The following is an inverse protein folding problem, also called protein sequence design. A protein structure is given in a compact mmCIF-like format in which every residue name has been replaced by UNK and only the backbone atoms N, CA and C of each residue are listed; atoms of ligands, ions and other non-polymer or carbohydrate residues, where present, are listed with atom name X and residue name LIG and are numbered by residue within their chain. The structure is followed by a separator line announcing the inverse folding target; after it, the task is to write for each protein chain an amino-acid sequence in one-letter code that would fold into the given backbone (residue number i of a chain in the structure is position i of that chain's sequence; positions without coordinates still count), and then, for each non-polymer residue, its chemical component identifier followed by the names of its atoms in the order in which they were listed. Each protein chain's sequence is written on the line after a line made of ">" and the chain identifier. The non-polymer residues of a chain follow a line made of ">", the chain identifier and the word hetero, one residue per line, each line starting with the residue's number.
data_IF_500583965501
#
_entry.id   IF_500583965501
#
_cell.length_a   1.000
_cell.length_b   1.000
_cell.length_c   1.000
_cell.angle_alpha   90.00
_cell.angle_beta   90.00
_cell.angle_gamma   90.00
#
_symmetry.space_group_name_H-M   'P 1'
#
loop_
_entity.id
_entity.type
_entity.pdbx_description
1 polymer ?
#
# COMPACT_ATOMS: atom_id res chain seq x y z
N UNK A 1 15.61 14.03 -12.39
CA UNK A 1 16.38 13.58 -11.73
C UNK A 1 17.01 11.96 -12.64
N UNK A 2 18.11 12.28 -12.53
CA UNK A 2 18.95 11.38 -13.28
C UNK A 2 18.86 9.84 -12.40
N UNK A 3 18.25 8.87 -13.23
CA UNK A 3 18.06 7.60 -12.49
C UNK A 3 19.71 6.83 -12.13
N UNK A 4 20.72 7.18 -13.02
CA UNK A 4 21.87 6.60 -12.99
C UNK A 4 22.92 7.36 -12.06
N UNK A 5 22.44 8.96 -11.44
CA UNK A 5 23.13 9.47 -10.30
C UNK A 5 22.37 8.77 -8.82
N UNK A 6 21.54 8.69 -9.21
CA UNK A 6 21.10 7.73 -7.82
C UNK A 6 21.64 6.45 -7.66
N UNK A 7 21.78 5.42 -8.27
CA UNK A 7 22.21 4.53 -8.75
C UNK A 7 23.58 4.40 -7.86
N UNK A 8 24.18 5.30 -8.30
CA UNK A 8 25.40 5.44 -8.18
C UNK A 8 25.64 5.98 -6.90
N UNK A 9 24.79 7.02 -6.49
CA UNK A 9 24.70 7.40 -4.81
C UNK A 9 24.21 6.00 -4.00
N UNK A 10 23.90 5.51 -4.18
CA UNK A 10 23.52 4.11 -3.03
C UNK A 10 24.29 2.74 -3.77
N UNK A 11 25.19 2.65 -4.43
CA UNK A 11 26.45 2.33 -4.91
C UNK A 11 27.77 2.43 -4.19
N UNK A 12 27.91 4.21 -4.20
CA UNK A 12 29.29 4.33 -3.52
C UNK A 12 28.30 5.42 -2.43
N UNK A 13 27.94 5.04 -1.28
CA UNK A 13 27.73 5.83 0.28
C UNK A 13 28.75 6.57 0.52
N UNK A 14 29.97 6.15 0.06
CA UNK A 14 30.89 7.23 0.51
C UNK A 14 31.65 8.44 -0.13
N UNK A 15 30.75 8.54 -1.42
CA UNK A 15 31.14 9.86 -2.18
C UNK A 15 30.18 10.55 -2.82
N UNK A 16 29.25 10.52 -1.73
CA UNK A 16 27.63 11.55 -1.77
C UNK A 16 27.29 12.91 -2.30
N UNK A 17 28.76 13.72 -1.74
CA UNK A 17 28.62 14.92 -2.18
C UNK A 17 29.62 15.05 -3.54
N UNK A 18 30.18 14.30 -3.88
CA UNK A 18 30.84 14.79 -5.25
C UNK A 18 29.99 14.14 -6.74
N UNK A 19 29.09 13.58 -6.50
CA UNK A 19 27.79 12.91 -7.19
C UNK A 19 27.50 14.13 -8.47
N UNK A 20 26.58 15.08 -7.55
CA UNK A 20 25.83 16.00 -7.77
C UNK A 20 26.74 16.54 -9.20
N UNK A 21 28.07 16.48 -9.41
CA UNK A 21 29.02 17.69 -10.01
C UNK A 21 28.71 16.82 -11.49
N UNK A 22 29.26 15.41 -11.19
CA UNK A 22 29.44 14.59 -12.48
C UNK A 22 28.56 14.40 -13.52
N UNK A 23 29.51 14.78 -14.46
CA UNK A 23 28.49 14.18 -16.13
C UNK A 23 28.05 13.15 -16.21
N UNK A 24 27.20 12.89 -17.39
CA UNK A 24 26.73 11.95 -17.61
C UNK A 24 27.56 10.73 -17.80
N UNK A 25 28.46 10.66 -18.81
CA UNK A 25 29.28 9.72 -19.38
C UNK A 25 30.04 9.10 -17.89
N UNK A 26 30.56 10.41 -17.07
CA UNK A 26 31.50 9.61 -15.94
C UNK A 26 30.88 8.91 -14.84
N UNK A 27 29.18 9.46 -15.07
CA UNK A 27 28.31 8.58 -13.92
C UNK A 27 27.99 7.26 -14.29
N UNK A 28 28.07 7.23 -15.80
CA UNK A 28 27.84 5.46 -16.69
C UNK A 28 29.37 4.80 -15.85
N UNK A 29 30.50 5.28 -16.30
CA UNK A 29 31.67 4.81 -16.06
C UNK A 29 31.73 4.19 -14.65
N UNK A 30 31.84 5.28 -13.61
CA UNK A 30 32.27 5.31 -12.07
C UNK A 30 30.73 3.89 -11.83
N UNK A 31 29.61 4.05 -12.51
CA UNK A 31 28.73 2.86 -11.94
C UNK A 31 29.56 1.33 -12.79
N UNK A 32 29.88 1.45 -13.86
CA UNK A 32 30.61 0.21 -14.50
C UNK A 32 31.38 -0.23 -13.76
N UNK A 33 32.65 0.75 -13.35
CA UNK A 33 33.75 -0.23 -12.96
C UNK A 33 33.07 -0.72 -11.43
N UNK A 34 32.25 0.33 -10.57
CA UNK A 34 32.13 -0.31 -9.11
C UNK A 34 31.16 -1.60 -9.47
N UNK A 35 30.14 -1.67 -10.26
CA UNK A 35 29.46 -3.54 -10.48
C UNK A 35 30.33 -4.25 -10.90
N UNK A 36 31.45 -4.30 -11.41
CA UNK A 36 32.91 -5.25 -11.78
C UNK A 36 33.56 -5.55 -10.41
N UNK A 37 33.62 -4.48 -9.78
CA UNK A 37 34.79 -4.72 -8.43
C UNK A 37 33.69 -5.74 -7.32
N UNK A 38 32.49 -4.83 -7.61
CA UNK A 38 31.57 -5.62 -6.22
C UNK A 38 30.43 -6.56 -6.57
N UNK A 39 29.98 -7.44 -5.83
CA UNK A 39 28.92 -8.76 -6.09
C UNK A 39 27.71 -7.78 -5.39
N UNK A 40 26.90 -7.45 -6.65
CA UNK A 40 26.10 -6.23 -6.51
C UNK A 40 24.27 -7.31 -6.92
N UNK A 41 23.08 -6.96 -6.21
CA UNK A 41 22.24 -7.08 -6.91
C UNK A 41 21.56 -5.72 -7.51
N UNK A 42 21.35 -5.20 -8.32
CA UNK A 42 20.58 -3.85 -8.70
C UNK A 42 19.46 -4.16 -9.09
N UNK A 43 17.79 -3.31 -8.32
CA UNK A 43 16.97 -3.74 -8.84
C UNK A 43 16.53 -2.14 -9.37
N UNK A 44 15.99 -2.15 -10.71
CA UNK A 44 15.35 -0.66 -11.08
C UNK A 44 14.16 -1.08 -11.30
N UNK A 45 13.36 -0.31 -10.51
CA UNK A 45 11.84 -0.68 -10.99
C UNK A 45 10.69 0.36 -11.68
N UNK A 46 10.01 -0.51 -12.18
CA UNK A 46 9.05 0.48 -12.99
C UNK A 46 9.48 0.60 -14.59
N UNK A 47 10.48 -0.10 -15.02
CA UNK A 47 11.05 0.00 -16.34
C UNK A 47 9.81 0.08 -17.63
N UNK A 48 9.17 1.04 -18.02
CA UNK A 48 8.40 0.78 -18.99
C UNK A 48 8.39 1.05 -20.45
N UNK A 49 9.59 1.28 -20.95
CA UNK A 49 10.19 1.51 -22.27
C UNK A 49 11.39 0.54 -22.69
N UNK A 50 11.71 0.30 -23.37
CA UNK A 50 12.70 -0.47 -24.14
C UNK A 50 13.63 0.72 -24.72
N UNK A 51 13.77 1.67 -24.79
CA UNK A 51 14.41 2.83 -25.08
C UNK A 51 14.71 3.24 -23.73
N UNK A 52 13.85 3.18 -22.74
CA UNK A 52 14.70 3.84 -21.17
C UNK A 52 15.60 2.72 -20.73
N UNK A 53 15.52 1.63 -20.89
CA UNK A 53 16.63 0.52 -20.40
C UNK A 53 17.97 0.73 -21.60
N UNK A 54 17.09 1.25 -22.68
CA UNK A 54 18.80 1.24 -23.99
C UNK A 54 19.26 2.60 -23.28
N UNK A 55 19.11 3.18 -22.69
CA UNK A 55 19.70 4.24 -22.44
C UNK A 55 20.40 4.27 -21.07
N UNK A 56 20.12 2.90 -20.01
CA UNK A 56 20.51 3.32 -19.18
C UNK A 56 21.79 1.70 -18.66
N UNK A 57 21.41 0.89 -19.65
CA UNK A 57 22.43 -0.82 -20.08
C UNK A 57 23.96 -0.09 -19.84
N UNK A 58 24.24 0.97 -21.00
CA UNK A 58 25.70 1.17 -21.05
C UNK A 58 26.14 1.20 -19.20
N UNK A 59 25.62 1.64 -18.14
CA UNK A 59 26.58 1.52 -17.04
C UNK A 59 26.29 0.34 -16.44
N UNK A 60 25.94 -0.77 -16.97
CA UNK A 60 25.66 -2.26 -16.06
C UNK A 60 26.68 -3.05 -17.12
N UNK A 61 27.80 -3.70 -16.23
CA UNK A 61 28.26 -4.70 -17.08
C UNK A 61 28.09 -6.54 -16.90
N UNK A 62 26.99 -6.38 -17.74
CA UNK A 62 25.90 -7.84 -17.60
C UNK A 62 26.78 -8.88 -17.79
N UNK A 63 27.63 -8.60 -18.81
CA UNK A 63 28.10 -10.09 -19.23
C UNK A 63 29.82 -10.28 -18.32
N UNK A 64 29.94 -9.45 -17.77
CA UNK A 64 31.11 -9.47 -17.02
C UNK A 64 30.95 -9.77 -15.82
N UNK A 65 31.64 -10.01 -14.33
CA UNK A 65 31.52 -10.11 -12.91
C UNK A 65 30.16 -10.78 -12.17
N UNK A 66 30.15 -10.64 -11.39
CA UNK A 66 29.05 -11.70 -10.16
C UNK A 66 27.62 -10.65 -10.57
N UNK A 67 27.99 -9.37 -10.46
CA UNK A 67 26.72 -8.45 -10.15
C UNK A 67 25.42 -9.05 -11.01
N UNK A 68 24.49 -9.13 -11.01
CA UNK A 68 22.88 -9.31 -10.77
C UNK A 68 21.94 -7.84 -11.26
N UNK A 69 21.55 -8.03 -12.32
CA UNK A 69 20.24 -6.77 -12.60
C UNK A 69 18.93 -7.67 -12.70
N UNK A 70 17.91 -6.71 -11.59
CA UNK A 70 16.69 -7.54 -11.72
C UNK A 70 15.85 -6.10 -12.67
N UNK A 71 15.24 -6.67 -13.11
CA UNK A 71 14.44 -5.33 -13.78
C UNK A 71 12.76 -5.43 -13.15
N UNK A 72 12.28 -4.54 -12.57
CA UNK A 72 10.55 -5.04 -13.13
C UNK A 72 10.02 -4.10 -13.69
N UNK A 73 9.01 -4.24 -14.69
CA UNK A 73 8.28 -3.83 -15.17
C UNK A 73 6.73 -4.32 -15.51
N UNK A 74 5.81 -3.48 -15.71
CA UNK A 74 4.03 -3.78 -16.11
C UNK A 74 3.86 -3.81 -17.42
N UNK A 75 5.08 -3.70 -18.70
CA UNK A 75 5.04 -4.54 -20.07
C UNK A 75 5.67 -5.30 -20.26
N UNK A 76 4.99 -6.35 -20.85
CA UNK A 76 5.71 -7.82 -21.32
C UNK A 76 6.41 -7.33 -22.80
N UNK A 77 6.62 -6.15 -23.52
CA UNK A 77 7.42 -5.70 -24.39
C UNK A 77 9.04 -6.07 -24.23
N UNK A 78 9.24 -5.61 -22.99
CA UNK A 78 10.26 -5.29 -22.27
C UNK A 78 11.02 -6.75 -22.08
N UNK A 79 10.40 -7.90 -22.60
CA UNK A 79 10.97 -9.49 -22.32
C UNK A 79 11.72 -9.88 -23.89
N UNK A 80 12.14 -9.12 -24.36
CA UNK A 80 12.94 -9.30 -25.16
C UNK A 80 14.74 -8.71 -24.88
N UNK A 81 14.60 -8.35 -23.92
CA UNK A 81 15.84 -7.83 -23.41
C UNK A 81 16.78 -8.71 -22.06
N UNK A 82 16.18 -9.54 -21.94
CA UNK A 82 16.70 -10.70 -20.46
C UNK A 82 15.49 -12.08 -20.57
N UNK A 83 15.58 -12.74 -19.23
CA UNK A 83 14.78 -13.40 -18.73
C UNK A 83 13.94 -13.02 -18.61
N UNK A 84 12.39 -13.41 -18.77
CA UNK A 84 11.51 -12.74 -18.22
C UNK A 84 10.87 -13.76 -16.82
N UNK A 85 10.54 -13.24 -15.69
CA UNK A 85 9.96 -13.31 -15.05
C UNK A 85 8.73 -13.07 -14.86
N UNK A 86 7.66 -13.94 -15.55
CA UNK A 86 5.62 -13.39 -15.46
C UNK A 86 5.88 -13.16 -13.78
N UNK A 87 5.56 -12.80 -13.22
CA UNK A 87 4.89 -12.61 -11.78
C UNK A 87 2.94 -12.28 -12.13
N UNK A 88 2.41 -13.66 -11.18
CA UNK A 88 1.22 -13.81 -11.59
C UNK A 88 0.95 -13.15 -10.22
N UNK A 89 -0.47 -12.90 -10.59
CA UNK A 89 -1.45 -11.84 -9.74
C UNK A 89 -1.40 -13.03 -8.37
N UNK A 90 -1.54 -11.87 -7.30
CA UNK A 90 -1.91 -12.90 -5.63
C UNK A 90 -3.07 -13.08 -6.14
N UNK A 91 -3.67 -14.54 -5.77
CA UNK A 91 -4.77 -15.14 -5.29
C UNK A 91 -5.31 -14.29 -4.21
N UNK A 92 -6.81 -14.11 -3.98
CA UNK A 92 -7.56 -12.97 -2.97
C UNK A 92 -6.49 -13.58 -1.76
N UNK A 93 -6.47 -15.08 -1.59
CA UNK A 93 -6.20 -15.53 -0.22
C UNK A 93 -4.34 -15.10 -0.39
N UNK A 94 -3.57 -15.47 -1.02
CA UNK A 94 -2.71 -15.21 -1.26
C UNK A 94 -2.32 -12.94 -0.91
N UNK A 95 -3.13 -12.62 -1.58
CA UNK A 95 -3.14 -11.24 -1.32
C UNK A 95 -3.33 -11.02 0.08
N UNK A 96 -4.57 -11.66 0.85
CA UNK A 96 -4.92 -11.48 2.21
C UNK A 96 -3.81 -11.94 2.93
N UNK A 97 -2.69 -13.13 2.38
CA UNK A 97 -1.44 -13.63 3.82
C UNK A 97 -0.53 -12.82 3.63
N UNK A 98 -0.25 -12.68 2.00
CA UNK A 98 0.97 -10.69 1.65
C UNK A 98 0.25 -9.60 2.68
N UNK A 99 -1.01 -9.34 2.87
CA UNK A 99 -1.49 -8.26 3.52
C UNK A 99 -1.19 -8.53 5.16
N UNK A 100 -1.62 -9.65 5.34
CA UNK A 100 -1.95 -10.26 7.28
C UNK A 100 -0.06 -10.39 7.45
N UNK A 101 1.01 -11.04 6.62
CA UNK A 101 2.39 -10.70 7.06
C UNK A 101 2.83 -9.67 7.00
N UNK A 102 2.75 -8.30 6.16
CA UNK A 102 2.91 -7.00 6.23
C UNK A 102 2.34 -6.40 7.16
N UNK A 103 1.02 -6.78 7.79
CA UNK A 103 0.17 -6.53 8.70
C UNK A 103 1.26 -7.01 10.02
N UNK A 104 0.90 -7.83 10.31
CA UNK A 104 1.36 -8.71 11.41
C UNK A 104 3.11 -9.19 11.81
N UNK A 105 3.62 -8.76 10.52
CA UNK A 105 5.52 -9.44 10.88
C UNK A 105 6.32 -8.83 11.70
N UNK A 106 5.80 -7.91 12.43
CA UNK A 106 6.36 -7.25 13.14
C UNK A 106 5.53 -6.62 14.74
N UNK A 107 4.56 -6.90 14.62
CA UNK A 107 4.02 -7.21 15.53
C UNK A 107 4.24 -8.27 16.79
N UNK A 108 4.97 -8.05 17.37
CA UNK A 108 5.44 -9.44 18.65
C UNK A 108 4.17 -9.64 18.63
N UNK A 109 3.59 -10.83 19.04
CA UNK A 109 2.32 -11.55 19.03
C UNK A 109 2.32 -10.93 20.68
N UNK A 110 0.78 -10.34 20.97
CA UNK A 110 0.94 -9.83 22.23
C UNK A 110 1.11 -10.92 23.12
N UNK A 111 2.01 -10.19 23.96
CA UNK A 111 3.03 -11.14 24.87
C UNK A 111 1.80 -11.89 25.72
N UNK A 112 1.05 -13.45 25.71
CA UNK A 112 0.16 -14.11 26.40
C UNK A 112 -0.01 -13.74 27.57
N UNK A 113 -1.42 -13.00 27.54
CA UNK A 113 -1.88 -12.53 28.65
C UNK A 113 -1.43 -10.82 28.20
N UNK A 114 -2.49 -9.97 28.20
CA UNK A 114 -2.99 -9.02 28.22
C UNK A 114 -4.11 -8.60 28.14
N UNK A 115 -5.38 -9.03 28.33
CA UNK A 115 -6.92 -8.47 29.03
C UNK A 115 -6.85 -8.99 30.00
N UNK A 116 -6.59 -7.74 31.10
CA UNK A 116 -6.55 -7.77 32.45
C UNK A 116 -8.36 -7.64 32.19
N UNK A 117 -9.28 -8.18 33.32
CA UNK A 117 -10.54 -7.86 33.79
C UNK A 117 -10.86 -6.48 33.89
N UNK A 118 -10.01 -5.97 34.38
CA UNK A 118 -10.15 -4.46 34.76
C UNK A 118 -10.01 -3.25 33.30
N UNK A 119 -9.92 -3.90 32.26
CA UNK A 119 -10.02 -2.69 31.35
C UNK A 119 -10.82 -2.85 30.77
N UNK A 120 -12.33 -4.26 31.48
CA UNK A 120 -13.80 -3.93 30.81
C UNK A 120 -15.05 -3.01 31.22
N UNK A 121 -15.66 -2.40 30.25
CA UNK A 121 -16.82 -1.62 30.92
C UNK A 121 -17.61 -2.73 31.55
N UNK A 122 -17.89 -2.34 32.06
CA UNK A 122 -19.00 -2.66 33.27
C UNK A 122 -19.89 -4.10 32.12
N UNK A 123 -20.44 -3.88 31.02
CA UNK A 123 -21.14 -4.70 30.32
C UNK A 123 -20.28 -5.06 28.76
N UNK A 124 -19.22 -4.67 28.87
CA UNK A 124 -18.79 -5.15 27.43
C UNK A 124 -18.50 -6.98 27.25
N UNK A 125 -18.39 -7.69 25.96
CA UNK A 125 -18.08 -9.30 26.04
C UNK A 125 -16.72 -8.94 25.53
N UNK A 126 -16.08 -10.04 25.57
CA UNK A 126 -14.69 -10.79 25.25
C UNK A 126 -14.23 -10.38 23.53
N UNK A 127 -15.77 -10.48 22.67
CA UNK A 127 -16.05 -9.80 21.20
C UNK A 127 -15.96 -8.71 21.53
N UNK A 128 -15.98 -7.63 21.93
CA UNK A 128 -15.98 -6.48 22.04
C UNK A 128 -14.85 -5.97 22.17
N UNK A 129 -14.40 -6.47 23.24
CA UNK A 129 -12.79 -6.27 23.91
C UNK A 129 -11.68 -6.82 22.51
N UNK A 130 -11.79 -8.07 21.99
CA UNK A 130 -11.03 -8.24 20.61
C UNK A 130 -11.69 -7.42 19.70
N UNK A 131 -12.69 -6.95 19.13
CA UNK A 131 -12.66 -5.94 18.15
C UNK A 131 -12.41 -4.69 17.95
N UNK A 132 -12.00 -3.84 19.54
CA UNK A 132 -11.82 -2.61 19.82
C UNK A 132 -9.99 -3.10 19.90
N UNK A 133 -9.14 -4.17 19.91
CA UNK A 133 -7.81 -4.08 19.81
C UNK A 133 -7.71 -4.46 18.37
N UNK A 134 -8.73 -5.50 17.84
CA UNK A 134 -8.08 -5.34 15.94
C UNK A 134 -8.65 -3.60 15.16
N UNK A 135 -9.08 -3.21 15.71
CA UNK A 135 -9.49 -1.80 15.14
C UNK A 135 -7.83 -0.82 15.08
N UNK A 136 -7.56 -1.10 17.05
CA UNK A 136 -6.09 0.16 17.14
C UNK A 136 -5.31 -1.21 16.51
N UNK A 137 -4.80 -2.30 16.17
CA UNK A 137 -4.35 -3.18 15.40
C UNK A 137 -4.35 -2.30 14.21
N UNK A 138 -5.73 -2.36 13.29
CA UNK A 138 -5.52 -1.71 12.27
C UNK A 138 -5.32 -0.53 12.08
N UNK A 139 -5.65 0.50 13.03
CA UNK A 139 -5.68 1.63 12.91
C UNK A 139 -3.97 2.24 12.42
N UNK A 140 -3.11 1.40 13.56
CA UNK A 140 -1.77 1.43 13.60
C UNK A 140 -1.23 1.08 12.80
N UNK A 141 -1.37 0.31 12.06
CA UNK A 141 -1.26 -0.43 10.57
C UNK A 141 -1.19 0.34 9.79
N UNK A 142 -2.57 0.64 9.48
CA UNK A 142 -3.20 1.69 8.16
C UNK A 142 -2.58 2.91 7.51
N UNK A 143 -2.21 3.63 8.80
CA UNK A 143 -1.46 4.82 9.41
C UNK A 143 -0.17 4.72 8.93
N UNK A 144 1.06 3.63 9.65
CA UNK A 144 2.08 3.57 9.00
C UNK A 144 2.24 3.08 8.23
N UNK A 145 2.00 2.09 7.53
CA UNK A 145 2.21 1.46 6.38
C UNK A 145 1.89 1.37 5.06
N UNK A 146 0.74 1.78 4.89
CA UNK A 146 -0.89 1.74 3.87
C UNK A 146 -0.64 2.86 3.01
N UNK A 147 0.74 4.04 2.99
CA UNK A 147 0.65 5.18 2.42
C UNK A 147 0.27 4.98 0.99
N UNK A 148 0.70 4.08 0.56
CA UNK A 148 0.73 4.07 -1.07
C UNK A 148 -0.91 3.38 -1.67
N UNK A 149 -1.54 3.03 -0.63
CA UNK A 149 -2.79 1.79 -1.41
C UNK A 149 -3.84 2.77 -2.06
N UNK A 150 -4.28 2.46 -2.90
CA UNK A 150 -4.84 3.10 -4.07
C UNK A 150 -6.44 2.40 -4.13
N UNK A 151 -6.15 1.05 -3.60
CA UNK A 151 -7.58 0.09 -4.28
C UNK A 151 -7.68 -0.88 -2.75
N UNK A 152 -8.89 -0.61 -2.33
CA UNK A 152 -9.15 -1.25 -0.91
C UNK A 152 -10.58 -1.73 -0.71
N UNK A 153 -10.47 -3.15 -1.16
CA UNK A 153 -11.76 -3.85 -0.99
C UNK A 153 -11.80 -5.49 0.38
N UNK A 154 -12.50 -4.62 1.31
CA UNK A 154 -13.01 -5.11 2.29
C UNK A 154 -14.25 -5.81 2.51
N UNK A 155 -13.93 -7.11 2.43
CA UNK A 155 -15.15 -8.25 2.50
C UNK A 155 -15.63 -9.37 3.80
N UNK A 156 -16.30 -9.71 3.97
CA UNK A 156 -16.38 -11.06 4.88
C UNK A 156 -15.74 -10.50 6.34
N UNK A 157 -14.82 -8.90 7.11
CA UNK A 157 -14.73 -8.73 7.80
C UNK A 157 -15.22 -8.35 9.31
N UNK A 158 -16.10 -8.63 9.96
CA UNK A 158 -16.83 -8.15 11.04
C UNK A 158 -16.08 -6.87 11.56
N UNK A 159 -16.48 -5.71 11.32
CA UNK A 159 -15.98 -4.74 12.08
C UNK A 159 -17.17 -3.70 12.59
N UNK A 160 -17.22 -3.12 13.52
CA UNK A 160 -18.93 -2.64 13.84
C UNK A 160 -18.65 -1.16 13.83
N UNK A 161 -17.39 -0.40 13.22
CA UNK A 161 -16.95 0.56 12.84
C UNK A 161 -15.11 0.63 12.32
N UNK A 162 -15.01 1.50 10.92
CA UNK A 162 -13.75 1.68 10.66
C UNK A 162 -13.08 2.46 11.13
N UNK A 163 -11.82 1.99 11.61
CA UNK A 163 -10.86 2.74 12.41
C UNK A 163 -10.76 4.66 11.81
N UNK A 164 -10.75 5.60 12.85
CA UNK A 164 -10.89 6.87 12.75
C UNK A 164 -9.60 7.41 11.76
N UNK A 165 -8.30 7.01 11.83
CA UNK A 165 -7.16 7.19 10.94
C UNK A 165 -7.82 6.65 9.51
N UNK A 166 -7.97 5.89 9.18
CA UNK A 166 -8.73 5.61 7.49
C UNK A 166 -8.44 7.08 6.60
N UNK A 167 -8.64 7.85 6.90
CA UNK A 167 -8.69 9.77 6.12
C UNK A 167 -7.03 9.41 6.22
N UNK A 168 -6.14 8.93 6.73
CA UNK A 168 -4.69 8.96 6.19
C UNK A 168 -4.22 8.20 5.19
N UNK A 169 -5.30 7.29 4.53
CA UNK A 169 -5.05 6.42 3.16
C UNK A 169 -4.82 7.65 1.97
N UNK A 170 -3.95 8.63 1.95
CA UNK A 170 -4.37 9.83 0.81
C UNK A 170 -4.48 9.47 -0.44
N UNK A 171 -3.61 8.13 -1.19
CA UNK A 171 -3.80 7.75 -2.18
C UNK A 171 -4.77 6.95 -2.50
N UNK A 172 -5.73 6.82 -2.09
CA UNK A 172 -6.70 5.75 -2.04
C UNK A 172 -7.76 6.20 -2.71
N UNK A 173 -8.30 5.44 -4.31
CA UNK A 173 -9.07 6.03 -5.35
C UNK A 173 -10.10 5.13 -5.40
N UNK A 174 -9.82 4.08 -5.11
CA UNK A 174 -11.38 3.05 -4.83
C UNK A 174 -11.27 2.50 -3.08
N UNK A 175 -12.47 2.79 -2.69
CA UNK A 175 -13.04 1.88 -1.35
C UNK A 175 -13.96 1.38 -1.87
N UNK A 176 -14.26 -0.27 -1.17
CA UNK A 176 -15.47 -0.97 -1.49
C UNK A 176 -15.44 -1.80 -0.15
N UNK A 177 -16.76 -1.62 0.83
CA UNK A 177 -16.70 -2.41 1.55
C UNK A 177 -17.77 -2.95 2.05
N UNK A 178 -18.02 -4.77 1.83
CA UNK A 178 -19.31 -5.24 1.86
C UNK A 178 -19.16 -6.10 2.98
N UNK A 179 -20.24 -6.57 3.18
CA UNK A 179 -20.72 -7.79 4.44
C UNK A 179 -20.00 -7.79 5.66
N UNK A 180 -19.57 -6.32 6.35
CA UNK A 180 -18.64 -6.03 7.27
C UNK A 180 -19.36 -5.70 8.49
N UNK A 181 -20.92 -6.16 8.89
CA UNK A 181 -21.51 -5.63 9.68
C UNK A 181 -21.54 -4.07 10.33
N UNK A 182 -21.07 -3.15 9.76
CA UNK A 182 -20.82 -1.80 9.25
C UNK A 182 -21.68 -1.19 9.74
N UNK A 183 -22.17 -0.33 11.32
CA UNK A 183 -23.14 0.54 11.13
C UNK A 183 -22.67 1.69 11.49
N UNK A 184 -22.05 2.17 11.10
CA UNK A 184 -21.18 3.70 10.85
C UNK A 184 -19.84 3.59 10.25
N UNK A 185 -19.99 4.40 9.14
CA UNK A 185 -19.16 5.01 8.21
C UNK A 185 -18.47 6.36 9.05
N UNK A 186 -17.13 6.59 9.35
CA UNK A 186 -16.25 7.38 10.08
C UNK A 186 -16.49 8.68 9.34
N UNK A 187 -16.14 9.56 9.69
CA UNK A 187 -16.17 11.04 8.86
C UNK A 187 -14.93 11.08 8.47
N UNK A 188 -13.67 10.84 9.04
CA UNK A 188 -12.49 10.75 8.27
C UNK A 188 -12.46 10.01 7.21
N UNK A 189 -13.51 9.25 6.38
CA UNK A 189 -13.60 9.20 5.45
C UNK A 189 -13.75 10.44 4.02
N UNK A 190 -14.25 11.45 4.56
CA UNK A 190 -14.46 12.90 4.14
C UNK A 190 -13.22 13.11 3.65
N UNK A 191 -11.97 12.55 4.49
CA UNK A 191 -10.47 13.62 4.32
C UNK A 191 -10.14 13.05 3.23
N UNK A 192 -10.28 11.79 2.62
CA UNK A 192 -9.65 11.28 1.59
C UNK A 192 -9.50 12.06 0.31
N UNK A 193 -8.18 12.72 0.39
CA UNK A 193 -7.95 14.05 -0.94
C UNK A 193 -8.38 12.84 -2.59
N UNK A 194 -7.83 12.01 -2.61
CA UNK A 194 -7.78 11.28 -3.97
C UNK A 194 -8.67 10.14 -4.03
N UNK A 195 -9.98 10.42 -3.54
CA UNK A 195 -10.75 9.00 -3.18
C UNK A 195 -12.34 9.38 -4.11
N UNK A 196 -12.01 8.71 -5.52
CA UNK A 196 -12.76 8.50 -6.70
C UNK A 196 -14.10 7.22 -6.26
N UNK A 197 -14.07 6.21 -5.84
CA UNK A 197 -15.09 5.11 -5.77
C UNK A 197 -15.10 5.14 -4.67
N UNK A 198 -16.19 5.26 -4.16
CA UNK A 198 -16.66 4.78 -2.65
C UNK A 198 -18.16 3.17 -3.11
N UNK A 199 -17.96 2.11 -3.14
CA UNK A 199 -18.74 1.17 -3.16
C UNK A 199 -19.07 0.23 -1.76
N UNK A 200 -20.45 0.88 -1.35
CA UNK A 200 -20.48 0.38 -0.11
C UNK A 200 -22.13 -0.80 -0.41
N UNK A 201 -22.16 -1.29 -1.21
CA UNK A 201 -23.61 -2.42 -1.58
C UNK A 201 -23.31 -3.38 -1.01
N UNK A 202 -24.27 -3.66 -0.32
CA UNK A 202 -24.01 -5.18 0.58
C UNK A 202 -25.64 -6.31 0.29
N UNK A 203 -25.15 -7.37 -0.05
CA UNK A 203 -26.20 -8.55 -0.52
C UNK A 203 -26.91 -9.02 0.46
N UNK A 204 -26.19 -9.18 1.53
CA UNK A 204 -26.44 -9.95 2.61
C UNK A 204 -27.03 -9.63 3.87
N UNK A 205 -26.77 -8.64 4.17
CA UNK A 205 -27.05 -7.68 5.71
C UNK A 205 -28.30 -7.63 6.03
N UNK A 206 -29.01 -8.40 7.16
CA UNK A 206 -30.18 -8.03 8.01
C UNK A 206 -30.38 -6.84 8.31
N UNK A 207 -31.12 -6.18 8.75
CA UNK A 207 -32.20 -5.15 9.03
C UNK A 207 -31.21 -4.36 9.98
N UNK A 208 -31.29 -2.70 9.07
CA UNK A 208 -30.36 -1.54 10.13
C UNK A 208 -30.11 -1.20 9.13
N UNK A 209 -30.76 0.35 9.61
CA UNK A 209 -29.83 1.95 9.27
C UNK A 209 -28.39 1.75 9.41
N UNK A 210 -27.92 2.44 8.40
CA UNK A 210 -26.27 2.70 8.15
C UNK A 210 -26.34 4.00 8.28
N UNK A 211 -25.23 4.38 9.16
CA UNK A 211 -25.09 5.80 9.03
C UNK A 211 -24.07 6.25 8.08
N UNK A 212 -24.32 7.82 6.98
CA UNK A 212 -23.55 8.13 6.36
C UNK A 212 -23.01 9.41 7.15
N UNK A 213 -21.68 9.44 7.28
CA UNK A 213 -20.90 11.23 7.42
C UNK A 213 -21.72 12.04 6.56
N UNK A 214 -22.00 13.01 7.32
CA UNK A 214 -23.03 14.36 6.48
C UNK A 214 -21.77 15.21 5.82
N UNK A 215 -20.39 14.85 5.94
CA UNK A 215 -19.42 15.47 5.21
C UNK A 215 -19.16 14.81 3.58
N UNK A 216 -19.92 14.06 2.82
CA UNK A 216 -19.48 13.64 1.88
C UNK A 216 -19.03 14.34 0.53
N UNK A 217 -19.52 14.90 0.56
CA UNK A 217 -19.51 16.36 0.27
C UNK A 217 -17.91 16.80 -0.35
N UNK A 218 -17.32 16.96 0.52
CA UNK A 218 -15.83 17.30 0.66
C UNK A 218 -14.99 16.02 0.37
N UNK A 219 -15.54 15.35 -0.73
CA UNK A 219 -14.79 14.15 -1.17
C UNK A 219 -14.91 14.44 -2.94
N UNK A 220 -13.89 15.96 -3.14
CA UNK A 220 -13.66 16.59 -4.04
C UNK A 220 -13.76 15.60 -5.76
N UNK A 221 -13.28 14.55 -5.36
CA UNK A 221 -12.58 13.93 -6.69
C UNK A 221 -13.29 12.68 -6.38
N UNK A 222 -14.44 12.51 -6.30
CA UNK A 222 -15.49 10.82 -6.33
C UNK A 222 -16.28 11.21 -7.28
N UNK A 223 -16.27 10.29 -7.89
CA UNK A 223 -17.08 9.81 -9.03
C UNK A 223 -17.76 9.09 -9.16
N UNK A 224 -17.77 7.85 -8.42
CA UNK A 224 -19.01 6.93 -8.76
C UNK A 224 -19.12 6.53 -6.58
N UNK A 225 -20.31 6.60 -6.43
CA UNK A 225 -20.62 6.22 -5.23
C UNK A 225 -22.02 5.58 -5.81
N UNK A 226 -21.99 4.26 -4.65
CA UNK A 226 -23.02 3.65 -5.04
C UNK A 226 -23.09 3.26 -3.32
N UNK A 227 -24.68 3.28 -3.01
CA UNK A 227 -25.13 3.15 -1.59
C UNK A 227 -26.06 1.74 -2.51
N UNK A 228 -26.43 1.52 -1.16
CA UNK A 228 -27.90 0.52 -0.69
C UNK A 228 -28.99 1.67 -0.06
N UNK A 229 -30.44 0.83 -0.03
CA UNK A 229 -31.29 1.90 -0.12
C UNK A 229 -31.34 1.91 1.73
N UNK A 230 -30.42 1.12 2.26
CA UNK A 230 -30.33 1.35 4.05
C UNK A 230 -29.11 2.84 4.25
N UNK A 231 -29.04 3.50 3.46
CA UNK A 231 -28.25 4.41 4.11
C UNK A 231 -28.94 6.02 4.08
N UNK A 232 -28.99 6.39 5.43
CA UNK A 232 -29.41 7.69 5.56
C UNK A 232 -28.31 8.86 6.21
N UNK A 233 -28.34 10.09 5.65
CA UNK A 233 -27.35 10.74 6.07
C UNK A 233 -27.56 11.25 7.85
N UNK A 234 -26.68 11.42 8.31
CA UNK A 234 -26.97 12.34 9.72
C UNK A 234 -27.51 13.43 9.83
N UNK A 235 -28.53 13.79 10.28
CA UNK A 235 -29.40 14.96 10.11
C UNK A 235 -28.12 16.31 11.05
N UNK A 236 -27.68 16.97 10.31
CA UNK A 236 -27.31 18.01 10.91
C UNK A 236 -28.78 19.01 10.74
N UNK A 237 -29.14 19.53 12.22
CA UNK A 237 -29.50 21.05 12.40
C UNK A 237 -28.95 22.06 11.94
#
# INVERSE_FOLDING_TARGET
>A
MNVLQDVLKQLALEKKGNVIKMGHREVVEEIYKLLKEKNCLVVLDDIWRVDDWKSLRPAFPITEGNSKILLTTRKENLSKVGVLYPLGFLSKEEGWELLRKKAFSKIDPPREGIVSSSDQGKEETMMDVAKRYLNELASRYLVQKLKFLRVLYLSCVRFNKLPQGFGCLIHLRFLRIKDCGMKELPSSICDLPFLQTLDLRDDITEEGDIALPNALWKLKRLRHLYLNRKYHAIGGG
#
